data_IF_373756561561
#
_entry.id   IF_373756561561
#
_cell.length_a   1.000
_cell.length_b   1.000
_cell.length_c   1.000
_cell.angle_alpha   90.00
_cell.angle_beta   90.00
_cell.angle_gamma   90.00
#
_symmetry.space_group_name_H-M   'P 1'
#
loop_
_entity.id
_entity.type
_entity.pdbx_description
1 polymer ?
#
# COMPACT_ATOMS: atom_id res chain seq x y z
N UNK A 1 -26.15 46.99 -34.72
CA UNK A 1 -25.33 45.81 -35.04
C UNK A 1 -24.66 45.52 -34.47
N UNK A 2 -24.54 45.05 -32.97
CA UNK A 2 -23.15 44.49 -32.32
C UNK A 2 -23.56 43.24 -31.89
N UNK A 3 -22.62 42.19 -32.44
CA UNK A 3 -22.37 40.96 -32.10
C UNK A 3 -20.91 40.80 -31.16
N UNK A 4 -22.08 40.23 -29.83
CA UNK A 4 -21.37 39.86 -28.68
C UNK A 4 -20.82 38.04 -28.55
N UNK A 5 -19.39 38.75 -28.68
CA UNK A 5 -18.72 37.13 -28.82
C UNK A 5 -18.26 37.15 -27.05
N UNK A 6 -19.12 35.57 -26.71
CA UNK A 6 -18.95 35.75 -25.23
C UNK A 6 -17.78 34.30 -25.38
N UNK A 7 -16.40 34.46 -25.21
CA UNK A 7 -15.44 33.80 -25.20
C UNK A 7 -15.40 32.90 -24.08
N UNK A 8 -15.63 31.71 -24.41
CA UNK A 8 -15.77 30.86 -23.28
C UNK A 8 -14.17 30.35 -22.89
N UNK A 9 -13.24 31.12 -21.75
CA UNK A 9 -12.24 30.16 -21.33
C UNK A 9 -12.42 29.01 -20.86
N UNK A 10 -11.60 28.27 -20.98
CA UNK A 10 -11.56 26.97 -20.86
C UNK A 10 -10.51 26.72 -19.23
N UNK A 11 -11.80 26.49 -18.53
CA UNK A 11 -10.71 26.37 -16.63
C UNK A 11 -10.08 24.99 -16.94
N UNK A 12 -8.68 25.95 -17.02
CA UNK A 12 -7.45 24.55 -16.72
C UNK A 12 -7.15 24.87 -15.13
N UNK A 13 -7.93 24.47 -14.12
CA UNK A 13 -7.81 23.99 -13.23
C UNK A 13 -6.40 23.37 -13.32
N UNK A 14 -5.11 24.11 -12.91
CA UNK A 14 -4.22 23.28 -12.46
C UNK A 14 -4.83 22.95 -11.01
N UNK A 15 -4.66 21.78 -10.92
CA UNK A 15 -5.01 20.56 -9.67
C UNK A 15 -3.54 20.84 -8.77
N UNK A 16 -3.11 22.27 -7.97
CA UNK A 16 -2.20 22.19 -7.27
C UNK A 16 -1.89 20.95 -6.43
N UNK A 17 -1.02 20.48 -6.50
CA UNK A 17 -0.64 19.43 -6.10
C UNK A 17 -0.32 20.01 -4.58
N UNK A 18 -1.37 19.59 -3.84
CA UNK A 18 -0.54 19.65 -2.21
C UNK A 18 0.17 18.88 -1.87
N UNK A 19 1.62 19.12 -1.83
CA UNK A 19 2.71 18.73 -1.75
C UNK A 19 2.84 18.60 0.11
N UNK A 20 2.35 17.18 0.68
CA UNK A 20 2.06 17.43 2.13
C UNK A 20 3.67 17.78 2.27
N UNK A 21 3.95 18.63 3.39
CA UNK A 21 4.92 19.07 3.82
C UNK A 21 6.00 17.65 4.43
N UNK A 22 5.11 16.64 4.59
CA UNK A 22 6.23 15.60 5.31
C UNK A 22 6.49 14.75 4.15
N UNK A 23 6.08 15.05 2.87
CA UNK A 23 6.02 13.86 1.66
C UNK A 23 7.68 14.50 1.41
N UNK A 24 8.14 15.72 1.34
CA UNK A 24 9.71 15.95 1.09
C UNK A 24 10.81 16.10 1.91
N UNK A 25 10.76 15.61 3.56
CA UNK A 25 11.34 15.52 4.29
C UNK A 25 12.31 14.57 4.67
N UNK A 26 11.72 13.51 4.40
CA UNK A 26 11.56 12.27 5.86
C UNK A 26 12.93 11.28 5.23
N UNK A 27 12.68 10.88 4.12
CA UNK A 27 13.79 9.39 3.56
C UNK A 27 14.38 10.31 2.49
N UNK A 28 15.80 10.44 2.76
CA UNK A 28 16.78 10.68 2.16
C UNK A 28 17.35 9.55 1.52
N UNK A 29 18.32 9.53 0.55
CA UNK A 29 18.41 8.08 -0.26
C UNK A 29 19.26 7.03 0.90
N UNK A 30 18.53 6.13 0.99
CA UNK A 30 19.56 5.04 1.53
C UNK A 30 19.02 4.56 3.07
N UNK A 31 17.69 5.21 3.49
CA UNK A 31 17.01 4.76 4.82
C UNK A 31 16.25 3.99 4.59
N UNK A 32 16.33 2.62 4.97
CA UNK A 32 15.06 2.26 4.60
C UNK A 32 13.76 2.09 5.68
N UNK A 33 12.54 2.28 5.17
CA UNK A 33 11.73 2.50 5.80
C UNK A 33 10.24 1.32 5.39
N UNK A 34 10.15 0.48 6.74
CA UNK A 34 8.94 -0.29 6.62
C UNK A 34 7.47 0.27 7.18
N UNK A 35 6.39 0.34 6.56
CA UNK A 35 5.27 0.59 7.05
C UNK A 35 4.24 -0.44 7.21
N UNK A 36 3.84 -0.75 8.36
CA UNK A 36 2.82 -1.50 9.24
C UNK A 36 1.58 -1.46 8.85
N UNK A 37 0.87 -2.20 8.45
CA UNK A 37 -0.89 -2.53 8.30
C UNK A 37 -1.15 -0.85 7.98
N UNK A 38 -1.81 0.13 8.72
CA UNK A 38 -2.08 1.40 8.30
C UNK A 38 -0.71 2.35 8.18
N UNK A 39 0.22 2.52 8.18
CA UNK A 39 1.45 2.66 8.48
C UNK A 39 1.93 2.42 6.63
N UNK A 40 1.35 1.16 5.90
CA UNK A 40 1.59 0.85 4.48
C UNK A 40 0.62 1.62 3.86
N UNK A 41 -0.55 1.68 4.53
CA UNK A 41 -1.94 2.16 3.83
C UNK A 41 -1.10 3.72 3.29
N UNK A 42 -0.64 4.21 4.37
CA UNK A 42 -0.89 5.93 4.22
C UNK A 42 0.55 5.86 3.41
N UNK A 43 1.11 4.99 2.95
CA UNK A 43 2.55 5.32 1.40
C UNK A 43 1.57 5.42 0.75
N UNK A 44 0.40 4.90 0.23
CA UNK A 44 -0.80 5.29 -0.71
C UNK A 44 -0.55 7.08 -1.41
N UNK A 45 -1.22 7.14 -2.56
CA UNK A 45 -1.80 8.74 -3.41
C UNK A 45 -2.66 8.98 -2.33
N UNK A 46 -3.91 8.19 -2.21
CA UNK A 46 -4.94 8.31 -1.51
C UNK A 46 -5.85 7.26 -0.74
N UNK A 47 -6.55 7.95 0.24
CA UNK A 47 -7.36 6.45 0.76
C UNK A 47 -8.80 7.28 0.98
N UNK A 48 -9.95 6.57 0.65
CA UNK A 48 -11.47 6.71 0.18
C UNK A 48 -11.91 6.05 1.42
N UNK A 49 -11.81 6.20 2.67
CA UNK A 49 -12.52 5.58 3.74
C UNK A 49 -13.29 6.99 4.38
N UNK A 50 -14.63 7.10 4.78
CA UNK A 50 -15.49 8.41 4.99
C UNK A 50 -14.77 9.53 4.03
N UNK A 51 -14.69 9.79 2.86
CA UNK A 51 -14.36 10.07 1.95
C UNK A 51 -13.16 10.12 1.51
N UNK A 52 -12.45 11.28 0.84
CA UNK A 52 -11.12 11.10 -0.06
C UNK A 52 -9.82 12.34 0.49
N UNK A 53 -9.01 11.15 1.18
CA UNK A 53 -7.92 11.71 1.67
C UNK A 53 -6.61 11.61 1.17
N UNK A 54 -5.71 12.63 1.20
CA UNK A 54 -4.70 12.32 0.58
C UNK A 54 -3.93 12.20 1.43
N UNK A 55 -2.41 10.89 1.12
CA UNK A 55 -1.79 9.84 1.57
C UNK A 55 -0.46 10.75 1.10
N UNK A 56 0.78 10.18 1.30
CA UNK A 56 2.03 10.33 1.48
C UNK A 56 2.53 10.11 -0.08
N UNK A 57 2.10 9.77 -1.21
CA UNK A 57 2.39 9.59 -2.35
C UNK A 57 3.75 8.75 -2.81
N UNK A 58 3.90 8.25 -2.36
CA UNK A 58 5.20 7.36 -2.19
C UNK A 58 5.18 5.86 -2.74
N UNK A 59 3.68 5.51 -2.69
CA UNK A 59 3.33 3.99 -3.46
C UNK A 59 2.18 4.89 -4.46
N UNK A 60 1.86 4.71 -6.07
CA UNK A 60 1.04 5.18 -6.48
C UNK A 60 0.38 4.22 -6.42
N UNK A 61 -1.28 4.23 -5.92
CA UNK A 61 -2.22 3.21 -5.49
C UNK A 61 -3.21 4.22 -4.50
N UNK A 62 -4.25 3.64 -4.36
CA UNK A 62 -5.60 4.05 -3.76
C UNK A 62 -5.78 2.74 -2.58
N UNK A 63 -6.06 3.26 -1.41
CA UNK A 63 -6.69 2.55 -0.52
C UNK A 63 -8.01 2.79 -0.13
N UNK A 64 -8.42 1.64 -0.59
CA UNK A 64 -9.63 1.01 -0.90
C UNK A 64 -10.51 -0.31 0.34
N UNK A 65 -11.89 -0.30 0.29
CA UNK A 65 -12.64 -1.16 0.68
C UNK A 65 -12.00 -2.49 0.56
N UNK A 66 -12.10 -3.19 1.09
CA UNK A 66 -12.07 -4.78 0.70
C UNK A 66 -13.42 -5.23 0.61
N UNK A 67 -13.59 -5.60 -0.53
CA UNK A 67 -14.55 -6.00 -1.32
C UNK A 67 -14.48 -7.33 -1.37
N UNK A 68 -15.06 -8.84 -0.46
CA UNK A 68 -14.84 -9.81 -0.90
C UNK A 68 -15.62 -10.42 -1.92
N UNK A 69 -15.17 -11.25 -3.10
CA UNK A 69 -16.26 -11.91 -3.68
C UNK A 69 -17.26 -12.30 -3.28
N UNK A 70 -18.09 -13.57 -3.87
CA UNK A 70 -19.36 -13.88 -4.10
C UNK A 70 -18.80 -14.58 -2.80
N UNK A 71 -18.78 -15.00 -1.13
CA UNK A 71 -18.56 -15.53 -0.50
C UNK A 71 -19.06 -14.64 0.71
N UNK A 72 -19.52 -15.46 2.11
CA UNK A 72 -19.97 -14.92 3.23
C UNK A 72 -18.40 -14.34 3.94
N UNK A 73 -17.68 -14.05 3.30
CA UNK A 73 -16.30 -13.55 4.45
C UNK A 73 -16.92 -11.96 4.91
N UNK A 74 -16.29 -12.25 6.05
CA UNK A 74 -16.43 -11.26 7.11
C UNK A 74 -15.21 -10.01 6.85
N UNK A 75 -15.95 -8.20 6.84
CA UNK A 75 -14.90 -7.66 7.22
C UNK A 75 -14.96 -6.95 8.34
N UNK A 76 -13.78 -7.07 9.15
CA UNK A 76 -12.62 -6.84 8.73
C UNK A 76 -12.09 -8.53 7.98
N UNK A 77 -11.21 -8.24 6.80
CA UNK A 77 -10.06 -9.60 7.21
C UNK A 77 -9.44 -9.84 8.28
N UNK A 78 -9.80 -10.84 9.26
CA UNK A 78 -9.70 -10.90 10.55
C UNK A 78 -8.49 -12.53 10.71
N UNK A 79 -7.11 -12.66 11.06
CA UNK A 79 -6.97 -14.22 11.61
C UNK A 79 -5.81 -14.16 10.65
N UNK A 80 -5.19 -15.89 10.70
CA UNK A 80 -3.69 -16.05 9.80
C UNK A 80 -4.47 -15.98 8.37
N UNK A 81 -3.64 -15.92 7.09
CA UNK A 81 -3.73 -16.44 5.99
C UNK A 81 -2.03 -16.34 5.43
N UNK A 82 -2.37 -16.98 3.93
CA UNK A 82 -1.35 -17.41 3.49
C UNK A 82 -0.85 -16.26 2.48
N UNK A 83 0.41 -15.99 2.34
CA UNK A 83 1.18 -15.58 1.46
C UNK A 83 1.18 -16.20 0.40
N UNK A 84 1.13 -14.87 -0.62
CA UNK A 84 0.83 -15.86 -2.43
C UNK A 84 1.71 -14.88 -3.03
N UNK A 85 1.94 -15.04 -4.38
CA UNK A 85 3.01 -14.59 -5.77
C UNK A 85 3.84 -13.94 -5.20
N UNK A 86 4.58 -14.06 -4.30
CA UNK A 86 5.82 -13.82 -3.43
C UNK A 86 6.97 -13.63 -5.08
N UNK A 87 7.42 -11.85 -4.47
CA UNK A 87 8.33 -11.69 -5.80
C UNK A 87 9.18 -11.48 -5.26
N UNK A 88 11.05 -11.67 -5.80
CA UNK A 88 11.84 -11.47 -5.03
C UNK A 88 12.61 -10.03 -4.73
N UNK A 89 12.45 -10.31 -3.22
CA UNK A 89 13.20 -9.17 -2.62
C UNK A 89 13.56 -9.04 -1.24
N UNK A 90 14.46 -8.47 -0.96
CA UNK A 90 15.29 -8.47 0.46
C UNK A 90 14.71 -8.90 1.48
N UNK A 91 13.51 -8.10 1.75
CA UNK A 91 12.58 -8.12 2.27
C UNK A 91 11.71 -9.88 2.79
N UNK A 92 11.89 -10.34 1.62
CA UNK A 92 11.06 -11.61 1.48
C UNK A 92 11.99 -12.70 1.40
N UNK A 93 13.19 -12.62 1.72
CA UNK A 93 14.52 -13.54 1.78
C UNK A 93 14.25 -14.54 2.79
N UNK A 94 14.03 -15.55 2.57
CA UNK A 94 13.79 -16.80 3.15
C UNK A 94 12.59 -17.27 3.48
N UNK A 95 11.65 -16.20 3.41
CA UNK A 95 10.00 -16.20 3.58
C UNK A 95 9.16 -17.25 2.05
N UNK A 96 8.95 -18.43 2.27
CA UNK A 96 7.88 -19.06 1.17
C UNK A 96 6.75 -18.90 0.70
N UNK A 97 6.23 -19.01 -0.40
CA UNK A 97 5.30 -19.27 -0.62
C UNK A 97 4.35 -20.07 0.36
N UNK A 98 3.13 -19.58 0.68
CA UNK A 98 1.81 -20.19 1.62
C UNK A 98 2.09 -20.20 3.08
N UNK A 99 3.79 -19.36 3.34
CA UNK A 99 3.90 -18.46 4.53
C UNK A 99 2.79 -18.07 5.44
N UNK A 100 2.16 -18.19 6.55
CA UNK A 100 1.48 -17.42 6.73
C UNK A 100 2.04 -16.62 7.66
N UNK A 101 1.11 -15.35 7.68
CA UNK A 101 1.10 -14.16 8.44
C UNK A 101 -0.50 -13.79 9.31
N UNK A 102 -0.33 -12.90 9.69
CA UNK A 102 -1.47 -12.23 10.62
C UNK A 102 -1.79 -10.70 10.31
N UNK A 103 -3.77 -10.75 9.88
CA UNK A 103 -3.69 -9.58 9.36
C UNK A 103 -5.49 -9.37 10.00
N UNK A 104 -5.56 -7.79 10.10
CA UNK A 104 -6.72 -7.45 10.74
C UNK A 104 -6.88 -5.78 10.17
N UNK A 105 -7.53 -5.78 9.09
CA UNK A 105 -7.73 -4.74 8.35
C UNK A 105 -9.32 -4.97 7.74
N UNK A 106 -9.72 -3.89 7.04
CA UNK A 106 -11.14 -3.68 6.15
C UNK A 106 -10.67 -2.82 5.32
N UNK A 107 -9.42 -2.47 5.36
CA UNK A 107 -9.11 -1.77 3.45
C UNK A 107 -7.90 -2.73 3.31
N UNK A 108 -7.36 -2.02 1.82
CA UNK A 108 -6.63 -2.24 1.19
C UNK A 108 -5.32 -1.38 -0.03
N UNK A 109 -4.49 -1.32 0.73
CA UNK A 109 -3.97 -0.52 -0.73
C UNK A 109 -3.58 -0.95 -2.12
N UNK A 110 -4.23 -1.06 -3.13
CA UNK A 110 -4.41 -1.78 -4.40
C UNK A 110 -3.65 -0.48 -5.05
N UNK A 111 -2.18 -1.07 -5.27
CA UNK A 111 -1.19 -0.23 -6.19
C UNK A 111 -1.79 -0.13 -8.02
N UNK A 112 -1.26 0.67 -8.36
CA UNK A 112 -1.32 1.50 -9.82
C UNK A 112 -0.18 0.73 -10.44
N UNK A 113 0.76 0.59 -10.04
CA UNK A 113 1.82 -0.06 -10.69
C UNK A 113 2.11 -1.92 -9.94
N UNK A 114 1.96 -2.44 -11.16
CA UNK A 114 2.30 -3.91 -10.82
C UNK A 114 3.63 -4.16 -10.05
N UNK A 115 4.55 -3.36 -10.39
CA UNK A 115 6.24 -3.60 -10.09
C UNK A 115 6.32 -3.53 -8.57
N UNK A 116 5.27 -2.47 -7.99
CA UNK A 116 5.39 -2.13 -6.80
C UNK A 116 4.87 -3.40 -5.74
N UNK A 117 4.18 -4.38 -6.42
CA UNK A 117 3.51 -5.38 -5.41
C UNK A 117 4.44 -6.60 -5.11
N UNK A 118 4.82 -7.21 -4.12
CA UNK A 118 5.66 -8.10 -3.66
C UNK A 118 4.56 -9.20 -3.39
N UNK A 119 3.86 -9.40 -2.79
CA UNK A 119 2.97 -10.53 -2.12
C UNK A 119 1.65 -9.83 -1.92
N UNK A 120 0.43 -11.08 -2.26
CA UNK A 120 -0.88 -10.63 -2.06
C UNK A 120 -0.69 -11.97 -0.64
N UNK A 121 -2.53 -11.92 -0.52
CA UNK A 121 -3.17 -12.89 0.10
C UNK A 121 -4.28 -13.35 -0.27
N UNK A 122 -5.19 -14.39 -0.15
CA UNK A 122 -6.60 -14.52 -0.99
C UNK A 122 -7.42 -14.30 0.25
N UNK A 123 -8.52 -13.40 -0.52
CA UNK A 123 -9.66 -12.99 0.69
C UNK A 123 -10.68 -12.76 0.25
N UNK A 124 -11.45 -13.76 -0.72
CA UNK A 124 -12.40 -13.80 -1.68
C UNK A 124 -11.97 -12.92 -2.85
N UNK A 125 -10.37 -12.71 -3.37
CA UNK A 125 -10.41 -12.22 -4.60
C UNK A 125 -8.56 -11.33 -3.46
N UNK A 126 -7.47 -11.32 -4.42
CA UNK A 126 -6.59 -11.15 -4.24
C UNK A 126 -6.57 -9.58 -3.53
N UNK A 127 -6.14 -9.45 -2.26
CA UNK A 127 -5.60 -8.67 -1.24
C UNK A 127 -3.77 -8.22 -1.49
N UNK A 128 -3.77 -6.99 -1.54
CA UNK A 128 -2.06 -6.20 -1.40
C UNK A 128 -1.58 -7.17 0.05
N UNK A 129 -0.92 -8.07 0.27
CA UNK A 129 -0.01 -8.10 1.43
C UNK A 129 1.39 -7.47 1.27
N UNK A 130 2.06 -7.55 0.21
CA UNK A 130 3.66 -6.61 0.43
C UNK A 130 3.52 -5.52 -0.29
N UNK A 131 3.97 -4.54 0.25
CA UNK A 131 4.38 -3.61 -1.32
C UNK A 131 6.12 -2.85 -0.98
N UNK A 132 6.91 -2.55 -1.92
CA UNK A 132 8.13 -2.30 -2.05
C UNK A 132 8.57 -1.57 -3.32
N UNK A 133 9.38 -0.34 -3.43
CA UNK A 133 10.14 0.22 -4.03
C UNK A 133 11.21 1.17 -3.80
N UNK A 134 12.39 0.96 -4.31
CA UNK A 134 13.44 1.75 -3.43
C UNK A 134 13.77 1.46 -2.75
N UNK A 135 13.89 2.29 -1.27
CA UNK A 135 14.28 2.05 -0.06
C UNK A 135 13.06 2.23 0.90
N UNK A 136 11.71 1.80 -0.13
CA UNK A 136 10.52 2.07 0.97
C UNK A 136 9.92 0.51 0.93
N UNK A 137 9.38 -0.02 1.97
CA UNK A 137 8.37 -1.28 1.80
C UNK A 137 7.57 -1.33 2.87
N UNK A 138 6.31 -2.08 2.91
CA UNK A 138 4.71 -1.99 3.38
C UNK A 138 4.25 -3.61 3.65
N UNK A 139 4.02 -3.70 4.87
CA UNK A 139 3.15 -4.60 5.04
C UNK A 139 1.84 -4.38 5.48
N UNK A 140 0.82 -5.09 4.70
CA UNK A 140 -0.77 -5.49 5.33
C UNK A 140 -0.99 -5.84 6.73
N UNK A 141 -0.41 -7.28 6.74
CA UNK A 141 -0.02 -8.21 8.09
C UNK A 141 0.80 -7.39 8.96
N UNK A 142 0.55 -7.98 10.38
CA UNK A 142 1.46 -7.56 11.36
C UNK A 142 2.21 -8.48 11.47
N UNK A 143 3.70 -8.15 10.96
CA UNK A 143 4.71 -9.10 11.42
C UNK A 143 4.95 -9.58 12.75
N UNK A 144 5.07 -8.24 13.66
CA UNK A 144 5.23 -8.83 15.41
C UNK A 144 4.03 -9.63 15.70
N UNK A 145 3.04 -9.91 14.95
CA UNK A 145 2.11 -11.29 15.06
C UNK A 145 2.43 -12.27 14.82
N UNK A 146 2.50 -12.19 13.48
CA UNK A 146 2.97 -13.20 12.43
C UNK A 146 3.89 -14.16 12.53
N UNK A 147 4.85 -14.23 14.22
CA UNK A 147 5.46 -15.36 14.58
C UNK A 147 6.77 -15.52 14.13
N UNK A 148 7.17 -16.92 13.31
CA UNK A 148 8.21 -17.37 12.58
C UNK A 148 8.36 -16.44 11.33
N UNK A 149 7.64 -16.04 10.32
CA UNK A 149 7.32 -15.18 8.90
C UNK A 149 7.56 -13.59 9.19
N UNK A 150 7.03 -13.49 10.74
CA UNK A 150 7.44 -12.06 10.74
C UNK A 150 8.40 -11.24 11.41
N UNK A 151 9.01 -12.21 12.38
CA UNK A 151 10.50 -12.32 12.63
C UNK A 151 11.79 -12.64 11.39
N UNK A 152 11.11 -12.95 10.97
CA UNK A 152 12.16 -13.24 9.54
C UNK A 152 12.11 -12.35 8.76
N UNK A 153 11.19 -11.52 8.33
CA UNK A 153 10.53 -10.05 7.77
C UNK A 153 11.72 -9.26 8.90
N UNK A 154 11.19 -8.95 9.97
CA UNK A 154 11.74 -7.92 10.74
C UNK A 154 13.13 -8.12 10.36
N UNK A 155 13.77 -9.30 10.76
CA UNK A 155 15.10 -9.47 10.44
C UNK A 155 16.13 -9.10 9.23
N UNK A 156 15.16 -9.50 8.06
CA UNK A 156 15.65 -9.27 6.92
C UNK A 156 15.94 -7.63 6.66
N UNK A 157 14.32 -7.01 7.62
CA UNK A 157 14.16 -5.52 7.36
C UNK A 157 16.02 -4.57 7.87
N UNK A 158 16.22 -5.57 9.26
CA UNK A 158 17.04 -4.73 9.98
C UNK A 158 18.75 -4.86 9.19
N UNK A 159 18.31 -5.84 8.09
CA UNK A 159 19.96 -6.04 7.56
C UNK A 159 19.81 -5.23 6.40
N UNK A 160 18.23 -5.01 5.81
CA UNK A 160 18.29 -4.83 4.35
C UNK A 160 19.14 -3.14 4.25
N UNK A 161 19.74 -3.06 3.36
CA UNK A 161 20.60 -1.74 3.01
C UNK A 161 20.13 -1.51 1.15
N UNK A 162 18.94 -0.62 1.12
CA UNK A 162 18.64 -0.24 -0.21
C UNK A 162 19.55 0.48 -0.68
#
# INVERSE_FOLDING_TARGET
>A
MGRNGSGHQPLTGRCARHQHPLARHSYGPGKPFLGICVGMQLMATRGVEYGIHACLDWIAGDVVRIEPGAGHLKIPHMGWNELLDLRPHKLLEGIRERDHAYFVHSFQLKTARPETLLAITDYGGPITAVVGRDNLVGTQFHPEKSQATGLKLIGNFLRWKP
#
